data_IF_394071745923
#
_entry.id   IF_394071745923
#
_cell.length_a   1.000
_cell.length_b   1.000
_cell.length_c   1.000
_cell.angle_alpha   90.00
_cell.angle_beta   90.00
_cell.angle_gamma   90.00
#
_symmetry.space_group_name_H-M   'P 1'
#
loop_
_entity.id
_entity.type
_entity.pdbx_description
1 polymer ?
#
# COMPACT_ATOMS: atom_id res chain seq x y z
N UNK A 1 16.31 5.10 -3.30
CA UNK A 1 16.78 5.98 -1.23
C UNK A 1 15.76 6.50 -0.77
N UNK A 2 16.41 7.16 0.31
CA UNK A 2 15.44 8.09 1.40
C UNK A 2 14.39 8.98 0.18
N UNK A 3 15.09 9.83 -0.65
CA UNK A 3 14.24 10.81 -1.50
C UNK A 3 13.45 9.98 -2.95
N UNK A 4 13.72 8.50 -2.83
CA UNK A 4 12.54 7.73 -3.53
C UNK A 4 11.21 7.71 -3.00
N UNK A 5 11.84 7.19 -1.61
CA UNK A 5 10.70 6.91 -1.25
C UNK A 5 9.55 8.01 -0.50
N UNK A 6 10.55 9.33 -0.10
CA UNK A 6 9.40 10.17 0.16
C UNK A 6 8.62 10.50 -1.70
N UNK A 7 9.37 10.38 -2.56
CA UNK A 7 8.49 10.50 -3.73
C UNK A 7 7.70 9.62 -3.94
N UNK A 8 7.38 8.38 -3.28
CA UNK A 8 6.51 7.28 -3.22
C UNK A 8 5.17 7.71 -2.65
N UNK A 9 5.73 8.34 -1.26
CA UNK A 9 4.93 8.61 -0.65
C UNK A 9 4.39 10.01 -1.08
N UNK A 10 4.62 10.56 -2.05
CA UNK A 10 3.84 12.21 -2.16
C UNK A 10 2.70 11.43 -3.56
N UNK A 11 3.57 10.62 -4.68
CA UNK A 11 2.67 10.02 -5.79
C UNK A 11 1.21 8.78 -5.04
N UNK A 12 1.36 8.56 -3.73
CA UNK A 12 0.38 7.67 -3.01
C UNK A 12 -0.27 8.65 -2.38
N UNK A 13 0.05 9.79 -1.62
CA UNK A 13 -1.08 10.92 -1.39
C UNK A 13 -1.71 11.49 -2.77
N UNK A 14 -0.83 11.67 -3.82
CA UNK A 14 -1.59 12.58 -4.50
C UNK A 14 -2.84 11.69 -5.63
N UNK A 15 -2.50 10.13 -5.56
CA UNK A 15 -3.18 9.38 -6.19
C UNK A 15 -4.83 9.19 -5.37
N UNK A 16 -4.41 9.23 -4.28
CA UNK A 16 -5.64 9.35 -2.95
C UNK A 16 -6.42 7.89 -3.42
N UNK A 17 -5.66 6.89 -3.20
CA UNK A 17 -6.32 5.71 -3.38
C UNK A 17 -7.03 5.19 -2.74
N UNK A 18 -8.28 4.31 -2.47
CA UNK A 18 -9.49 3.71 -2.20
C UNK A 18 -9.13 2.52 -1.29
N UNK A 19 -7.93 2.10 -1.78
CA UNK A 19 -7.15 0.78 -0.98
C UNK A 19 -6.00 0.64 -1.69
N UNK A 20 -4.70 -0.21 -1.88
CA UNK A 20 -3.56 -0.49 -2.13
C UNK A 20 -2.97 -1.56 -1.78
N UNK A 21 -2.85 -2.79 -2.37
CA UNK A 21 -1.77 -3.85 -2.02
C UNK A 21 -0.32 -3.31 -1.51
N UNK A 22 0.26 -3.08 -0.32
CA UNK A 22 1.81 -2.89 -0.75
C UNK A 22 2.65 -4.10 0.34
N UNK A 23 3.50 -4.29 0.05
CA UNK A 23 4.36 -5.35 0.39
C UNK A 23 6.16 -4.81 0.42
N UNK A 24 6.60 -5.47 1.60
CA UNK A 24 7.72 -5.22 1.54
C UNK A 24 8.72 -6.31 0.41
N UNK A 25 9.62 -5.36 -0.14
CA UNK A 25 10.54 -6.31 -1.56
C UNK A 25 10.77 -7.82 -0.63
N UNK A 26 11.10 -8.45 -1.45
CA UNK A 26 11.42 -9.96 -0.95
C UNK A 26 12.03 -10.53 -2.24
N UNK A 27 13.51 -11.01 -2.34
CA UNK A 27 14.30 -11.61 -3.41
C UNK A 27 13.58 -12.57 -3.97
N UNK A 28 13.43 -12.91 -5.66
CA UNK A 28 13.45 -14.03 -6.02
C UNK A 28 14.29 -14.79 -7.14
N UNK A 29 14.52 -15.68 -6.66
CA UNK A 29 15.56 -16.85 -7.06
C UNK A 29 15.61 -16.16 -8.86
N UNK A 30 16.35 -16.07 -9.87
CA UNK A 30 16.56 -15.99 -11.09
C UNK A 30 16.08 -14.73 -11.30
N UNK A 31 15.66 -13.72 -10.67
CA UNK A 31 15.20 -12.51 -11.11
C UNK A 31 16.60 -11.51 -11.22
N UNK A 32 17.00 -10.84 -12.31
CA UNK A 32 18.15 -9.60 -11.92
C UNK A 32 17.87 -8.52 -10.52
N UNK A 33 16.75 -8.55 -9.89
CA UNK A 33 16.40 -7.84 -8.72
C UNK A 33 16.85 -8.53 -7.62
N UNK A 34 16.86 -10.12 -7.73
CA UNK A 34 17.63 -10.75 -6.55
C UNK A 34 19.26 -10.94 -6.61
N UNK A 35 19.87 -10.53 -7.74
CA UNK A 35 21.52 -10.10 -7.95
C UNK A 35 21.88 -8.50 -7.49
N UNK A 36 20.68 -7.88 -6.96
CA UNK A 36 21.01 -6.31 -6.85
C UNK A 36 21.36 -6.15 -5.04
N UNK A 37 22.06 -7.27 -4.49
CA UNK A 37 22.20 -7.48 -3.03
C UNK A 37 22.48 -5.69 -2.56
N UNK A 38 23.55 -4.96 -2.95
CA UNK A 38 23.57 -4.01 -2.64
C UNK A 38 23.00 -2.94 -2.95
N UNK A 39 22.23 -2.92 -3.42
CA UNK A 39 20.83 -2.00 -3.38
C UNK A 39 19.87 -2.31 -2.17
N UNK A 40 20.11 -3.65 -1.33
CA UNK A 40 18.80 -4.13 -0.90
C UNK A 40 19.04 -3.22 0.43
N UNK A 41 17.44 -2.59 0.76
CA UNK A 41 17.51 -2.28 2.19
C UNK A 41 17.64 -2.53 3.37
N UNK A 42 18.06 -2.54 4.77
CA UNK A 42 17.69 -2.96 6.01
C UNK A 42 16.13 -2.82 6.34
N UNK A 43 16.60 -5.13 6.39
CA UNK A 43 14.62 -5.06 7.22
C UNK A 43 14.08 -4.19 8.09
N UNK A 44 14.67 -3.09 8.98
CA UNK A 44 14.26 -2.34 9.88
C UNK A 44 13.81 -1.43 9.17
N UNK A 45 14.61 -0.74 8.26
CA UNK A 45 14.46 0.56 7.28
C UNK A 45 13.24 0.30 6.21
N UNK A 46 13.48 -1.02 6.03
CA UNK A 46 11.72 -1.27 5.04
C UNK A 46 10.46 -1.51 5.82
N UNK A 47 10.50 -2.06 7.03
CA UNK A 47 9.76 -2.04 8.14
C UNK A 47 8.94 -0.54 8.53
N UNK A 48 9.67 0.27 8.55
CA UNK A 48 9.57 1.71 8.85
C UNK A 48 8.44 2.17 7.25
N UNK A 49 9.19 1.85 6.70
CA UNK A 49 8.89 2.67 5.22
C UNK A 49 8.16 2.30 5.16
N UNK A 50 7.39 0.81 5.02
CA UNK A 50 5.94 0.28 4.90
C UNK A 50 5.42 0.44 6.07
N UNK A 51 5.30 1.02 7.31
CA UNK A 51 4.28 1.76 8.04
C UNK A 51 3.67 3.04 7.67
N UNK A 52 5.02 3.31 7.11
CA UNK A 52 4.84 5.30 6.92
C UNK A 52 3.60 5.46 5.54
N UNK A 53 3.97 4.47 4.60
CA UNK A 53 3.16 4.55 3.51
C UNK A 53 1.75 3.48 3.55
N UNK A 54 1.80 2.63 4.13
CA UNK A 54 0.69 2.56 5.15
C UNK A 54 -0.39 3.38 5.64
N UNK A 55 0.32 4.15 6.35
CA UNK A 55 -0.69 5.50 6.90
C UNK A 55 -1.20 6.68 6.11
N UNK A 56 -0.05 6.66 4.85
CA UNK A 56 -0.61 7.27 3.72
C UNK A 56 -1.64 6.66 2.56
N UNK A 57 -1.90 5.70 2.63
CA UNK A 57 -2.72 4.70 1.92
C UNK A 57 -4.34 4.85 3.02
N UNK A 58 -4.00 4.68 4.49
CA UNK A 58 -5.43 4.07 4.92
C UNK A 58 -5.93 5.70 5.06
N UNK A 59 -5.08 6.92 5.42
CA UNK A 59 -5.80 8.27 5.38
C UNK A 59 -6.72 8.72 4.40
N UNK A 60 -5.55 8.12 2.80
CA UNK A 60 -6.88 8.70 1.73
C UNK A 60 -8.10 7.69 1.59
N UNK A 61 -8.23 6.01 2.26
CA UNK A 61 -9.19 5.23 2.19
C UNK A 61 -10.33 5.76 2.93
N UNK A 62 -9.80 6.16 4.25
CA UNK A 62 -10.65 6.33 5.65
C UNK A 62 -11.55 7.81 4.23
N UNK A 63 -10.82 8.62 3.88
CA UNK A 63 -11.56 9.87 3.25
C UNK A 63 -12.50 9.62 2.67
N UNK A 64 -12.23 8.60 1.54
CA UNK A 64 -13.04 8.01 0.00
C UNK A 64 -14.40 7.59 0.51
N UNK A 65 -13.98 6.25 2.11
CA UNK A 65 -15.06 5.73 2.47
C UNK A 65 -15.88 6.39 2.94
N UNK A 66 -15.71 7.48 3.97
CA UNK A 66 -16.37 8.06 4.59
C UNK A 66 -17.31 8.95 3.84
N UNK A 67 -16.88 9.09 2.28
CA UNK A 67 -17.72 10.31 1.31
C UNK A 67 -18.80 9.37 0.49
N UNK A 68 -18.44 7.79 1.07
CA UNK A 68 -19.71 7.07 0.62
C UNK A 68 -20.88 7.04 1.43
N UNK A 69 -20.82 7.19 2.83
CA UNK A 69 -21.69 7.48 3.92
C UNK A 69 -22.80 7.88 3.46
N UNK A 70 -23.94 7.24 3.40
CA UNK A 70 -25.56 7.50 2.93
C UNK A 70 -26.05 7.54 1.53
N UNK A 71 -24.75 7.32 0.36
CA UNK A 71 -24.85 7.08 -0.89
C UNK A 71 -25.88 5.87 -0.80
N UNK A 72 -26.99 5.38 -1.94
CA UNK A 72 -27.14 4.45 -2.13
C UNK A 72 -26.45 3.37 -3.70
N UNK A 73 -25.81 2.19 -3.21
CA UNK A 73 -24.73 1.40 -3.58
C UNK A 73 -25.62 0.08 -4.44
N UNK A 74 -25.09 -0.14 -5.55
CA UNK A 74 -25.52 -1.75 -5.99
C UNK A 74 -25.07 -2.78 -5.53
N UNK A 75 -25.43 -3.86 -4.46
CA UNK A 75 -25.02 -4.78 -3.89
C UNK A 75 -24.93 -6.32 -4.65
N UNK A 76 -23.95 -6.76 -4.48
CA UNK A 76 -23.96 -8.63 -4.66
C UNK A 76 -24.06 -9.28 -3.61
N UNK A 77 -25.20 -10.25 -3.83
CA UNK A 77 -25.05 -10.95 -2.49
C UNK A 77 -24.75 -12.44 -2.41
N UNK A 78 -23.65 -12.51 -2.27
CA UNK A 78 -22.69 -14.14 -2.37
C UNK A 78 -23.33 -15.48 -1.44
N UNK A 79 -24.02 -15.05 -0.56
CA UNK A 79 -24.45 -16.33 0.61
C UNK A 79 -24.60 -15.24 1.75
N UNK A 80 -24.94 -16.37 2.77
CA UNK A 80 -25.36 -16.27 4.11
C UNK A 80 -23.86 -16.05 5.09
N UNK A 81 -24.05 -15.24 5.69
CA UNK A 81 -22.66 -15.05 6.48
C UNK A 81 -22.53 -16.44 7.20
N UNK A 82 -20.74 -17.18 7.72
CA UNK A 82 -20.40 -18.20 8.16
C UNK A 82 -20.50 -17.78 9.58
N UNK A 83 -20.89 -17.02 9.95
CA UNK A 83 -21.30 -16.56 11.56
C UNK A 83 -20.03 -15.27 11.88
#
# INVERSE_FOLDING_TARGET
TDDDFERTLEVAAAAEYDYAYTFIFSPRPGTEAAEMEAQFVDPAVAGERFQRLRIVVERSALAKHQARVGMVEEVLVEGPSKK
#
